data_IF_416809664685
#
_entry.id   IF_416809664685
#
_cell.length_a   1.000
_cell.length_b   1.000
_cell.length_c   1.000
_cell.angle_alpha   90.00
_cell.angle_beta   90.00
_cell.angle_gamma   90.00
#
_symmetry.space_group_name_H-M   'P 1'
#
loop_
_entity.id
_entity.type
_entity.pdbx_description
1 polymer ?
#
# COMPACT_ATOMS: atom_id res chain seq x y z
N UNK A 1 -26.72 0.61 -31.93
CA UNK A 1 -27.41 0.97 -30.68
C UNK A 1 -27.52 0.03 -29.67
N UNK A 2 -28.33 -0.89 -29.64
CA UNK A 2 -28.25 -1.95 -28.87
C UNK A 2 -26.99 -2.93 -28.90
N UNK A 3 -25.98 -2.86 -29.40
CA UNK A 3 -24.56 -3.12 -29.78
C UNK A 3 -23.46 -2.22 -28.96
N UNK A 4 -24.26 -1.05 -28.14
CA UNK A 4 -23.34 0.10 -27.31
C UNK A 4 -23.62 -0.90 -25.88
N UNK A 5 -24.66 -1.73 -26.12
CA UNK A 5 -24.54 -2.07 -24.26
C UNK A 5 -24.20 -3.17 -24.15
N UNK A 6 -23.70 -4.19 -25.18
CA UNK A 6 -23.23 -5.18 -24.91
C UNK A 6 -21.63 -5.17 -24.66
N UNK A 7 -20.91 -4.25 -24.54
CA UNK A 7 -19.69 -4.46 -24.24
C UNK A 7 -19.98 -3.94 -22.48
N UNK A 8 -20.53 -3.18 -21.71
CA UNK A 8 -20.91 -3.02 -20.30
C UNK A 8 -21.66 -4.19 -19.93
N UNK A 9 -22.32 -5.11 -20.61
CA UNK A 9 -22.62 -5.94 -19.73
C UNK A 9 -21.68 -7.20 -20.01
N UNK A 10 -20.64 -7.35 -20.71
CA UNK A 10 -19.59 -8.13 -20.59
C UNK A 10 -18.33 -8.16 -19.72
N UNK A 11 -18.37 -6.70 -19.68
CA UNK A 11 -17.32 -6.13 -18.33
C UNK A 11 -18.04 -6.45 -17.02
N UNK A 12 -19.27 -6.46 -16.75
CA UNK A 12 -19.98 -6.29 -15.50
C UNK A 12 -20.33 -7.95 -15.58
N UNK A 13 -19.15 -9.25 -15.46
CA UNK A 13 -19.26 -10.45 -14.90
C UNK A 13 -19.09 -10.51 -13.49
N UNK A 14 -20.07 -11.81 -13.19
CA UNK A 14 -19.91 -12.01 -11.59
C UNK A 14 -18.91 -12.43 -11.15
N UNK A 15 -18.08 -13.32 -12.73
CA UNK A 15 -17.22 -14.10 -12.29
C UNK A 15 -15.29 -13.23 -12.22
N UNK A 16 -15.67 -12.16 -12.87
CA UNK A 16 -15.20 -10.82 -12.33
C UNK A 16 -14.16 -10.85 -11.11
N UNK A 17 -14.82 -11.02 -10.13
CA UNK A 17 -14.89 -10.78 -8.53
C UNK A 17 -13.80 -11.79 -8.14
N UNK A 18 -14.22 -13.51 -8.75
CA UNK A 18 -13.31 -14.35 -8.24
C UNK A 18 -12.11 -14.73 -8.93
N UNK A 19 -11.87 -13.65 -10.21
CA UNK A 19 -11.09 -13.20 -11.23
C UNK A 19 -9.75 -12.19 -10.31
N UNK A 20 -10.78 -11.22 -9.77
CA UNK A 20 -9.75 -10.89 -9.54
C UNK A 20 -9.60 -10.82 -8.04
N UNK A 21 -10.04 -11.68 -6.95
CA UNK A 21 -9.38 -12.56 -5.91
C UNK A 21 -8.23 -13.25 -6.48
N UNK A 22 -8.45 -14.19 -7.17
CA UNK A 22 -7.53 -14.75 -7.60
C UNK A 22 -6.03 -14.05 -8.20
N UNK A 23 -6.21 -12.95 -8.71
CA UNK A 23 -5.04 -12.38 -9.17
C UNK A 23 -4.45 -11.38 -7.52
N UNK A 24 -5.54 -11.20 -6.81
CA UNK A 24 -4.52 -10.71 -5.36
C UNK A 24 -4.04 -11.59 -4.83
N UNK A 25 -4.43 -13.18 -4.98
CA UNK A 25 -3.59 -13.98 -4.26
C UNK A 25 -2.50 -14.22 -4.60
N UNK A 26 -2.08 -14.50 -5.78
CA UNK A 26 -0.89 -14.51 -6.93
C UNK A 26 -0.12 -13.53 -6.59
N UNK A 27 -0.48 -12.31 -6.73
CA UNK A 27 0.20 -11.39 -6.11
C UNK A 27 0.94 -11.21 -4.62
N UNK A 28 -0.12 -11.63 -3.62
CA UNK A 28 0.26 -11.47 -2.19
C UNK A 28 1.43 -12.69 -2.22
N UNK A 29 1.14 -14.13 -2.65
CA UNK A 29 2.30 -15.40 -2.89
C UNK A 29 3.35 -14.51 -3.51
N UNK A 30 3.85 -13.87 -4.56
CA UNK A 30 4.65 -13.16 -5.52
C UNK A 30 5.61 -12.33 -4.17
N UNK A 31 4.85 -11.82 -3.43
CA UNK A 31 5.35 -10.55 -2.61
C UNK A 31 5.84 -11.23 -1.49
N UNK A 32 5.54 -12.48 -1.11
CA UNK A 32 5.99 -13.12 -0.16
C UNK A 32 7.82 -13.24 -0.34
N UNK A 33 8.00 -13.65 -2.30
CA UNK A 33 9.38 -13.46 -2.07
C UNK A 33 10.27 -12.24 -1.88
N UNK A 34 9.70 -11.31 -1.66
CA UNK A 34 10.10 -10.25 -1.47
C UNK A 34 10.38 -9.76 -0.18
N UNK A 35 10.22 -10.47 0.62
CA UNK A 35 10.44 -10.33 2.47
C UNK A 35 11.83 -9.91 2.54
N UNK A 36 12.96 -10.56 2.25
CA UNK A 36 14.01 -9.75 2.75
C UNK A 36 14.55 -8.54 2.03
N UNK A 37 13.70 -8.09 0.95
CA UNK A 37 13.71 -6.81 0.44
C UNK A 37 12.93 -5.66 1.16
N UNK A 38 11.71 -6.19 1.78
CA UNK A 38 10.78 -5.41 2.22
C UNK A 38 11.63 -5.61 4.08
N UNK A 39 12.45 -6.68 4.34
CA UNK A 39 12.38 -6.31 5.53
C UNK A 39 13.91 -5.07 5.56
N UNK A 40 14.85 -5.55 4.80
CA UNK A 40 15.76 -4.19 4.43
C UNK A 40 15.72 -2.57 4.71
N UNK A 41 14.23 -2.39 3.51
CA UNK A 41 13.59 -1.40 3.81
C UNK A 41 12.99 -1.04 4.73
N UNK A 42 12.78 -2.07 5.69
CA UNK A 42 12.15 -1.29 7.23
C UNK A 42 13.71 -1.31 8.12
N UNK A 43 14.64 -2.01 7.77
CA UNK A 43 15.82 -1.40 8.71
C UNK A 43 16.24 -0.40 8.31
N UNK A 44 16.39 0.18 6.99
CA UNK A 44 16.73 1.64 6.47
C UNK A 44 15.95 2.18 7.21
N UNK A 45 14.79 2.13 7.18
CA UNK A 45 13.76 3.36 7.64
C UNK A 45 14.29 3.57 9.15
N UNK A 46 14.13 2.25 9.80
CA UNK A 46 14.62 2.40 11.54
C UNK A 46 15.31 2.91 11.90
N UNK A 47 16.64 2.71 11.06
CA UNK A 47 18.16 3.52 11.23
C UNK A 47 17.88 5.03 10.91
N UNK A 48 17.12 5.36 9.32
CA UNK A 48 16.84 6.65 9.71
C UNK A 48 16.32 7.56 10.99
N UNK A 49 15.48 6.84 11.48
CA UNK A 49 14.84 7.59 12.25
C UNK A 49 15.60 7.93 14.03
N UNK A 50 16.33 6.36 14.15
CA UNK A 50 17.39 6.17 15.04
C UNK A 50 18.47 7.20 15.45
N UNK A 51 18.45 7.16 13.94
CA UNK A 51 19.92 8.45 13.55
C UNK A 51 19.31 9.54 13.65
N UNK A 52 18.23 10.66 14.16
CA UNK A 52 17.61 11.33 13.84
C UNK A 52 17.32 11.88 12.27
N UNK A 53 17.30 11.01 11.73
CA UNK A 53 16.33 11.70 10.06
C UNK A 53 15.41 11.33 10.14
N UNK A 54 14.40 11.67 9.33
CA UNK A 54 13.05 11.73 8.94
C UNK A 54 12.86 10.42 8.12
N UNK A 55 11.84 10.35 7.75
CA UNK A 55 11.04 9.48 6.45
C UNK A 55 10.10 10.39 5.68
N UNK A 56 10.60 10.56 4.66
CA UNK A 56 9.16 11.64 3.44
C UNK A 56 8.26 10.19 2.65
N UNK A 57 7.23 10.94 2.85
CA UNK A 57 6.60 9.71 1.89
C UNK A 57 5.56 10.87 0.94
N UNK A 58 5.61 10.26 -0.60
CA UNK A 58 4.53 11.08 -1.15
C UNK A 58 4.35 10.18 -2.41
N UNK A 59 3.52 10.53 -2.87
CA UNK A 59 2.82 9.68 -4.12
C UNK A 59 1.95 10.53 -4.80
N UNK A 60 1.04 10.21 -5.67
CA UNK A 60 -0.11 10.96 -6.63
C UNK A 60 -1.33 10.00 -6.67
N UNK A 61 -2.74 10.78 -6.71
CA UNK A 61 -3.43 10.66 -6.72
C UNK A 61 -4.06 9.59 -5.19
N UNK A 62 -4.49 8.46 -5.65
CA UNK A 62 -4.71 7.00 -4.56
C UNK A 62 -3.03 7.15 -3.53
N UNK A 63 -2.09 7.30 -4.38
CA UNK A 63 -0.98 7.05 -3.25
C UNK A 63 -0.59 7.86 -2.53
N UNK A 64 -1.23 9.19 -2.93
CA UNK A 64 -1.04 10.71 -2.07
C UNK A 64 -1.80 10.55 -0.46
N UNK A 65 -2.30 9.97 -0.56
CA UNK A 65 -3.77 9.49 0.66
C UNK A 65 -2.90 8.59 1.48
N UNK A 66 -2.48 7.50 0.47
CA UNK A 66 -1.74 6.46 0.95
C UNK A 66 -0.27 7.16 2.34
N UNK A 67 0.03 7.61 1.68
CA UNK A 67 1.33 8.47 2.16
C UNK A 67 1.20 9.51 3.14
N UNK A 68 -0.04 10.50 3.45
CA UNK A 68 -0.78 10.73 3.94
C UNK A 68 -1.06 9.61 5.66
N UNK A 69 -1.90 8.88 5.08
CA UNK A 69 -2.24 7.93 6.10
C UNK A 69 -0.93 6.82 7.05
N UNK A 70 0.03 6.47 5.74
CA UNK A 70 1.08 6.46 6.49
C UNK A 70 2.43 7.09 7.50
N UNK A 71 2.21 8.42 6.81
CA UNK A 71 2.83 9.34 8.16
C UNK A 71 1.92 9.45 8.72
N UNK A 72 0.59 9.28 9.49
CA UNK A 72 -0.17 9.43 10.22
C UNK A 72 0.26 8.65 11.41
N UNK A 73 -0.28 7.61 11.18
CA UNK A 73 0.58 6.27 11.66
C UNK A 73 1.78 6.37 12.16
N UNK A 74 2.89 6.86 11.73
CA UNK A 74 4.05 7.11 12.74
C UNK A 74 4.07 8.03 13.26
N UNK A 75 3.46 9.29 13.37
CA UNK A 75 3.26 10.31 14.67
C UNK A 75 2.19 9.76 15.41
N UNK A 76 1.12 8.95 14.94
CA UNK A 76 0.40 8.43 15.86
C UNK A 76 1.03 7.39 16.56
N UNK A 77 0.21 6.77 17.38
CA UNK A 77 0.33 5.28 17.99
C UNK A 77 -0.28 4.24 17.60
N UNK A 78 0.47 3.59 16.31
CA UNK A 78 -0.77 2.52 15.53
C UNK A 78 -0.88 1.72 16.47
N UNK A 79 -0.20 1.12 17.02
CA UNK A 79 0.00 -0.24 17.55
C UNK A 79 0.47 -0.44 19.33
N UNK A 80 1.53 0.06 19.35
CA UNK A 80 1.93 0.85 20.90
C UNK A 80 2.12 1.84 21.31
N UNK A 81 1.68 2.33 22.81
CA UNK A 81 2.22 3.12 22.72
C UNK A 81 3.90 3.79 23.31
N UNK A 82 3.74 4.93 22.34
CA UNK A 82 5.17 5.19 21.87
C UNK A 82 5.18 7.05 21.89
N UNK A 83 6.61 7.44 21.80
CA UNK A 83 6.55 8.65 21.13
C UNK A 83 6.41 9.16 19.62
N UNK A 84 5.85 10.18 19.19
CA UNK A 84 6.37 10.45 18.22
C UNK A 84 6.94 9.94 16.82
N UNK A 85 6.78 9.12 15.85
CA UNK A 85 8.11 9.40 14.90
C UNK A 85 8.32 10.36 13.45
N UNK A 86 9.46 10.34 13.29
CA UNK A 86 9.18 11.73 12.17
C UNK A 86 9.00 11.43 10.35
N UNK A 87 8.02 11.42 10.81
CA UNK A 87 7.36 11.25 8.93
C UNK A 87 6.76 12.47 8.35
N UNK A 88 6.65 13.27 7.01
CA UNK A 88 6.12 13.44 6.55
C UNK A 88 5.80 13.23 4.99
N UNK A 89 4.43 13.44 5.24
CA UNK A 89 3.89 13.41 3.64
C UNK A 89 4.13 14.34 2.53
#
# INVERSE_FOLDING_TARGET
>A
MVKQKEPIVKMIKINTIETCFNAHEETLLATKKLFPVIRQMAEICQDAMITGHKILICGNGGSAADAQHIAAEFIGRFHNERRALPAIA
#
